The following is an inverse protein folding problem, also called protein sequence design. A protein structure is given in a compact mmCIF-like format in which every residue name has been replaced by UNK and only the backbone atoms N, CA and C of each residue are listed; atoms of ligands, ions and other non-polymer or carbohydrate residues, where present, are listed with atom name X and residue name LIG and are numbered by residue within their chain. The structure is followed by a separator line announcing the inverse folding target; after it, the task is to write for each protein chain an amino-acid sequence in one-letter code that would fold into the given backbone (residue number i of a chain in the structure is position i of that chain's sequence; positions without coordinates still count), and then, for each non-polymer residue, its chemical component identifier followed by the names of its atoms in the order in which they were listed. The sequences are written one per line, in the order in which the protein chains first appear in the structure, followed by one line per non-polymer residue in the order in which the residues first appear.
data_IF_602147266423
#
_entry.id   IF_602147266423
#
_cell.length_a   1.000
_cell.length_b   1.000
_cell.length_c   1.000
_cell.angle_alpha   90.00
_cell.angle_beta   90.00
_cell.angle_gamma   90.00
#
_symmetry.space_group_name_H-M   'P 1'
#
loop_
_entity.id
_entity.type
_entity.pdbx_description
1 polymer ?
#
# COMPACT_ATOMS: atom_id res chain seq x y z
N UNK A 1 5.77 26.01 26.83
CA UNK A 1 4.77 25.58 25.68
C UNK A 1 4.64 24.28 25.97
N UNK A 2 3.72 23.76 27.01
CA UNK A 2 3.85 22.27 27.26
C UNK A 2 2.15 21.72 26.27
N UNK A 3 2.58 20.88 25.62
CA UNK A 3 1.62 20.20 24.96
C UNK A 3 1.11 19.50 25.87
N UNK A 4 -0.04 20.02 26.17
CA UNK A 4 -0.90 18.99 27.15
C UNK A 4 -1.72 17.71 25.83
N UNK A 5 -1.27 16.91 26.28
CA UNK A 5 -1.22 15.61 25.82
C UNK A 5 -2.46 14.71 26.61
N UNK A 6 -3.86 15.81 26.59
CA UNK A 6 -4.85 15.15 27.78
C UNK A 6 -5.49 13.98 27.54
N UNK A 7 -6.46 13.66 27.69
CA UNK A 7 -7.41 12.45 28.13
C UNK A 7 -7.97 12.34 26.21
N UNK A 8 -8.36 13.06 25.89
CA UNK A 8 -8.68 13.33 24.60
C UNK A 8 -7.69 12.10 23.85
N UNK A 9 -6.64 12.29 23.90
CA UNK A 9 -5.42 11.02 23.22
C UNK A 9 -6.02 9.54 23.88
N UNK A 10 -6.35 9.49 24.99
CA UNK A 10 -6.75 8.51 25.42
C UNK A 10 -7.88 7.28 25.01
N UNK A 11 -9.03 8.37 24.96
CA UNK A 11 -10.55 8.37 24.61
C UNK A 11 -10.94 8.09 22.98
N UNK A 12 -9.33 8.97 22.25
CA UNK A 12 -9.68 8.35 20.73
C UNK A 12 -8.93 6.96 20.42
N UNK A 13 -7.91 6.46 21.18
CA UNK A 13 -7.26 5.13 21.05
C UNK A 13 -8.11 4.44 21.60
N UNK A 14 -9.15 4.14 23.01
CA UNK A 14 -9.83 3.29 22.99
C UNK A 14 -11.18 3.22 22.00
N UNK A 15 -11.66 4.16 21.33
CA UNK A 15 -12.96 4.25 20.52
C UNK A 15 -12.16 3.33 19.37
N UNK A 16 -11.02 3.80 18.64
CA UNK A 16 -10.38 2.79 17.96
C UNK A 16 -10.24 1.32 17.87
N UNK A 17 -9.94 1.05 19.38
CA UNK A 17 -9.70 -0.38 19.43
C UNK A 17 -11.00 -1.02 19.49
N UNK A 18 -12.01 -0.16 20.29
CA UNK A 18 -13.44 -0.77 20.20
C UNK A 18 -14.28 -1.11 18.30
N UNK A 19 -13.74 -0.31 17.95
CA UNK A 19 -14.12 -0.39 16.43
C UNK A 19 -13.46 -1.25 15.58
N UNK A 20 -12.39 -1.55 15.97
CA UNK A 20 -11.26 -2.68 15.63
C UNK A 20 -11.67 -3.97 15.78
N UNK A 21 -12.18 -4.19 16.85
CA UNK A 21 -13.04 -5.47 17.42
C UNK A 21 -13.85 -5.78 16.84
N UNK A 22 -14.53 -4.64 16.63
CA UNK A 22 -16.20 -4.92 15.74
C UNK A 22 -15.90 -5.52 14.44
N UNK A 23 -14.66 -4.85 14.02
CA UNK A 23 -14.77 -5.38 12.45
C UNK A 23 -14.01 -7.10 12.81
N UNK A 24 -13.93 -7.55 13.73
CA UNK A 24 -13.50 -9.18 13.96
C UNK A 24 -11.64 -9.08 13.56
N UNK A 25 -11.40 -7.84 14.16
CA UNK A 25 -9.48 -7.79 14.28
C UNK A 25 -9.21 -8.33 16.22
N UNK A 26 -8.16 -8.90 16.32
CA UNK A 26 -7.86 -9.06 17.57
C UNK A 26 -6.54 -7.80 17.83
N UNK A 27 -7.28 -7.49 19.06
CA UNK A 27 -6.29 -5.97 19.40
C UNK A 27 -5.61 -6.30 20.40
N UNK A 28 -4.62 -5.97 20.92
CA UNK A 28 -3.72 -5.73 21.89
C UNK A 28 -3.35 -4.71 21.84
N UNK A 29 -3.08 -3.98 23.55
CA UNK A 29 -2.45 -3.03 23.80
C UNK A 29 -1.08 -3.08 24.12
N UNK A 30 -0.01 -3.68 23.88
CA UNK A 30 1.38 -3.93 24.02
C UNK A 30 1.73 -2.51 24.85
N UNK A 31 1.72 -1.24 25.13
CA UNK A 31 2.29 -0.08 25.70
C UNK A 31 1.32 1.26 25.21
N UNK A 32 1.55 1.65 26.24
CA UNK A 32 0.68 3.17 26.23
C UNK A 32 0.88 4.02 24.80
N UNK A 33 -0.05 4.22 23.54
CA UNK A 33 -0.29 5.14 22.58
C UNK A 33 0.47 4.27 21.33
N UNK A 34 0.55 2.52 21.48
CA UNK A 34 0.72 1.57 20.76
C UNK A 34 -0.65 0.27 20.58
N UNK A 35 -0.96 -0.03 19.33
CA UNK A 35 -2.09 -1.25 18.83
C UNK A 35 -1.00 -1.87 19.05
N UNK A 36 -1.40 -3.35 18.85
CA UNK A 36 -0.76 -4.77 18.00
C UNK A 36 -2.62 -5.16 17.11
N UNK A 37 -2.52 -5.44 16.31
CA UNK A 37 -4.01 -5.74 15.10
C UNK A 37 -3.48 -6.85 14.94
N UNK A 38 -4.16 -8.16 14.70
CA UNK A 38 -3.81 -9.27 14.38
C UNK A 38 -5.14 -9.81 13.70
N UNK A 39 -5.23 -10.95 12.70
CA UNK A 39 -6.46 -10.94 12.05
C UNK A 39 -6.19 -11.57 10.63
N UNK A 40 -7.48 -12.15 10.24
CA UNK A 40 -7.37 -12.65 8.40
C UNK A 40 -7.55 -11.45 7.69
N UNK A 41 -6.55 -11.16 6.89
CA UNK A 41 -6.19 -10.38 6.21
C UNK A 41 -4.65 -10.54 5.64
N UNK A 42 -4.53 -9.66 4.10
CA UNK A 42 -3.62 -10.11 3.25
C UNK A 42 -2.58 -8.77 2.91
N UNK A 43 -3.41 -7.44 3.59
CA UNK A 43 -2.72 -6.61 3.33
C UNK A 43 -2.19 -5.79 4.66
N UNK A 44 -1.71 -6.13 5.60
CA UNK A 44 -1.13 -5.79 6.83
C UNK A 44 -0.71 -3.95 6.92
N UNK A 45 -0.19 -3.18 5.67
CA UNK A 45 -0.05 -1.73 5.33
C UNK A 45 -1.52 -1.39 5.54
N UNK A 46 -2.52 -1.88 4.81
CA UNK A 46 -3.24 -0.98 4.26
C UNK A 46 -4.62 -1.14 6.34
N UNK A 47 -4.21 -2.46 6.97
CA UNK A 47 -4.90 -2.55 7.88
C UNK A 47 -4.25 -1.57 8.61
N UNK A 48 -2.93 -1.26 9.49
CA UNK A 48 -2.18 -0.55 9.95
C UNK A 48 -2.73 0.72 9.85
N UNK A 49 -2.43 1.36 8.30
CA UNK A 49 -2.88 3.08 8.12
C UNK A 49 -4.12 3.38 8.51
N UNK A 50 -5.32 1.74 8.46
CA UNK A 50 -6.43 2.29 8.76
C UNK A 50 -6.96 2.58 10.37
N UNK A 51 -6.09 1.53 11.15
CA UNK A 51 -6.07 1.80 12.83
C UNK A 51 -4.97 2.86 13.12
N UNK A 52 -4.20 3.91 12.38
CA UNK A 52 -3.78 4.74 12.74
C UNK A 52 -4.58 6.43 12.09
N UNK A 53 -5.73 6.10 11.37
CA UNK A 53 -6.36 7.07 11.03
C UNK A 53 -7.70 7.53 11.54
N UNK A 54 -8.17 6.00 12.51
CA UNK A 54 -9.22 6.10 13.29
C UNK A 54 -8.79 7.00 14.32
N UNK A 55 -7.69 6.91 15.07
CA UNK A 55 -6.92 7.56 15.99
C UNK A 55 -6.98 9.12 15.93
N UNK A 56 -6.58 9.47 14.46
CA UNK A 56 -6.40 10.65 14.26
C UNK A 56 -5.32 11.69 14.31
N UNK A 57 -5.49 12.77 15.06
CA UNK A 57 -4.41 13.59 15.23
C UNK A 57 -2.97 12.87 16.78
N UNK A 58 -3.44 11.97 17.34
CA UNK A 58 -2.93 11.11 18.35
C UNK A 58 -1.89 10.37 17.53
N UNK A 59 -1.04 10.95 18.87
CA UNK A 59 0.87 10.31 17.91
C UNK A 59 0.44 8.86 18.36
N UNK A 60 0.90 7.75 17.73
CA UNK A 60 1.16 6.30 18.15
C UNK A 60 1.97 5.47 17.05
N UNK A 61 1.93 4.54 17.71
CA UNK A 61 2.79 3.44 16.53
C UNK A 61 0.95 2.11 16.07
N UNK A 62 1.18 1.86 15.18
CA UNK A 62 0.08 0.32 14.77
C UNK A 62 0.96 -0.82 13.85
N UNK A 63 1.32 -2.11 14.85
CA UNK A 63 1.60 -2.88 13.90
C UNK A 63 0.54 -3.32 13.50
N UNK A 64 0.08 -4.32 12.55
CA UNK A 64 -0.95 -5.03 12.43
C UNK A 64 0.18 -6.79 11.39
N UNK A 65 -0.24 -7.31 11.84
CA UNK A 65 0.25 -8.81 11.68
C UNK A 65 -0.68 -9.52 10.97
N UNK A 66 -0.48 -10.13 9.47
CA UNK A 66 -1.55 -10.69 8.73
C UNK A 66 -1.13 -12.51 9.26
N UNK A 67 -2.22 -13.25 8.75
CA UNK A 67 -2.64 -14.34 9.02
C UNK A 67 -0.85 -15.43 8.22
N UNK A 68 -0.46 -14.89 7.30
CA UNK A 68 0.58 -15.33 6.37
C UNK A 68 1.84 -14.82 7.49
N UNK A 69 1.94 -14.22 8.65
CA UNK A 69 2.81 -14.05 9.39
C UNK A 69 3.75 -12.53 8.70
N UNK A 70 3.43 -11.97 7.48
CA UNK A 70 3.74 -10.86 7.20
C UNK A 70 3.32 -9.42 8.21
N UNK A 71 4.24 -8.41 8.63
CA UNK A 71 3.58 -7.44 9.51
C UNK A 71 4.10 -5.98 8.71
N UNK A 72 3.23 -5.31 9.22
CA UNK A 72 3.61 -3.41 9.16
C UNK A 72 3.57 -2.99 10.15
N UNK A 73 4.20 -2.03 10.57
CA UNK A 73 4.33 -0.89 11.78
C UNK A 73 4.10 0.30 10.96
N UNK A 74 3.09 1.18 11.16
CA UNK A 74 2.67 2.31 11.00
C UNK A 74 2.79 3.62 12.49
N UNK A 75 4.30 3.94 12.38
CA UNK A 75 4.39 5.00 13.27
C UNK A 75 4.01 6.39 12.78
N UNK A 76 3.20 6.95 13.62
CA UNK A 76 1.94 8.43 13.30
C UNK A 76 2.79 9.58 14.45
N UNK A 77 3.06 10.44 14.00
CA UNK A 77 3.24 11.72 14.84
C UNK A 77 3.64 12.95 14.16
N UNK A 78 2.12 13.66 13.97
CA UNK A 78 2.07 14.20 12.34
C UNK A 78 3.22 15.73 12.91
N UNK A 79 3.68 15.96 11.44
CA UNK A 79 3.64 15.43 10.36
C UNK A 79 4.09 13.99 10.25
N UNK A 80 5.30 13.77 10.55
CA UNK A 80 5.63 12.84 10.30
C UNK A 80 4.76 11.19 10.16
N UNK A 81 4.68 10.20 8.85
CA UNK A 81 4.54 8.99 8.74
C UNK A 81 5.52 8.11 8.46
N UNK A 82 5.69 7.14 9.15
CA UNK A 82 6.89 5.93 9.00
C UNK A 82 5.80 4.55 8.63
N UNK A 83 6.19 4.22 7.87
CA UNK A 83 5.50 2.64 7.22
C UNK A 83 6.91 1.64 7.09
N UNK A 84 6.63 0.55 7.85
CA UNK A 84 7.89 -0.40 8.32
C UNK A 84 7.17 -1.82 7.99
N UNK A 85 7.76 -2.26 6.61
CA UNK A 85 7.06 -3.12 6.04
C UNK A 85 8.19 -4.44 6.29
N UNK A 86 7.44 -5.83 6.63
CA UNK A 86 8.03 -7.08 6.55
C UNK A 86 7.41 -8.30 6.09
N UNK A 87 7.25 -9.06 5.07
CA UNK A 87 7.37 -10.07 4.08
C UNK A 87 8.12 -11.18 4.45
N UNK A 88 8.30 -11.85 5.11
CA UNK A 88 8.58 -13.24 5.29
C UNK A 88 9.66 -13.29 6.24
N UNK A 89 10.62 -13.34 5.42
CA UNK A 89 12.15 -13.77 6.07
C UNK A 89 13.00 -12.65 5.07
N UNK A 90 12.36 -11.65 4.43
CA UNK A 90 12.90 -10.56 3.50
C UNK A 90 13.85 -9.47 4.85
N UNK A 91 14.25 -8.45 3.87
CA UNK A 91 14.61 -7.29 4.48
C UNK A 91 13.45 -6.41 4.73
N UNK A 92 13.40 -6.01 5.89
CA UNK A 92 12.26 -4.60 6.22
C UNK A 92 12.62 -3.51 5.27
N UNK A 93 11.46 -2.91 4.52
CA UNK A 93 10.94 -1.74 3.91
C UNK A 93 10.83 -1.23 4.98
N UNK A 94 11.48 0.08 4.98
CA UNK A 94 11.65 1.47 5.35
C UNK A 94 10.73 2.27 4.45
N UNK A 95 9.31 3.47 4.78
CA UNK A 95 9.11 4.73 4.02
C UNK A 95 8.80 5.68 4.86
N UNK A 96 9.19 6.95 4.73
CA UNK A 96 8.82 7.95 5.81
C UNK A 96 8.46 9.32 4.63
N UNK A 97 7.54 9.46 5.08
CA UNK A 97 6.69 10.88 4.76
C UNK A 97 6.25 11.94 5.31
N UNK A 98 6.48 13.30 4.89
CA UNK A 98 5.66 14.47 5.64
C UNK A 98 4.33 14.43 4.87
N UNK A 99 3.05 14.46 5.34
CA UNK A 99 2.03 14.43 5.58
C UNK A 99 1.31 15.94 5.54
N UNK A 100 0.76 16.55 4.67
CA UNK A 100 -0.23 17.57 4.73
C UNK A 100 -0.95 17.77 5.98
N UNK A 101 -0.98 18.94 6.65
CA UNK A 101 -1.83 18.79 7.82
C UNK A 101 -3.28 18.37 7.71
N UNK A 102 -4.46 18.84 6.78
CA UNK A 102 -5.26 18.31 5.71
C UNK A 102 -5.66 16.54 5.72
N UNK A 103 -4.85 15.84 5.78
CA UNK A 103 -4.25 14.23 5.47
C UNK A 103 -4.13 13.55 6.99
N UNK A 104 -5.07 12.41 6.65
CA UNK A 104 -4.70 11.46 7.53
C UNK A 104 -3.62 10.33 7.24
N UNK A 105 -3.30 9.13 7.95
CA UNK A 105 -2.85 8.21 7.60
C UNK A 105 -3.25 7.56 6.52
N UNK A 106 -4.71 7.35 6.90
CA UNK A 106 -5.51 6.11 6.08
C UNK A 106 -5.44 6.76 4.57
N UNK A 107 -5.34 8.07 4.08
CA UNK A 107 -5.27 8.39 2.90
C UNK A 107 -3.92 7.95 2.04
N UNK A 108 -3.24 7.71 2.77
CA UNK A 108 -1.99 6.72 1.66
C UNK A 108 -3.17 5.13 1.74
N UNK A 109 -3.60 4.45 1.66
CA UNK A 109 -4.23 3.72 1.12
C UNK A 109 -4.46 4.21 -0.88
N UNK A 110 -4.97 5.39 -1.03
CA UNK A 110 -5.13 5.68 -2.11
C UNK A 110 -4.13 5.74 -2.58
N UNK A 111 -3.11 6.35 -2.32
CA UNK A 111 -1.91 6.39 -3.05
C UNK A 111 -1.01 5.45 -3.43
N UNK A 112 -1.61 4.73 -4.52
CA UNK A 112 -1.08 3.45 -5.01
C UNK A 112 0.94 3.58 -5.52
N UNK A 113 1.58 3.55 -3.97
CA UNK A 113 2.72 2.69 -4.57
C UNK A 113 4.03 3.40 -4.42
N UNK A 114 3.66 4.46 -5.59
CA UNK A 114 4.93 5.21 -6.35
C UNK A 114 5.57 6.83 -5.12
N UNK A 115 6.59 6.63 -5.16
CA UNK A 115 7.06 7.64 -4.59
C UNK A 115 5.96 8.84 -4.38
N UNK A 116 5.64 9.43 -3.50
CA UNK A 116 4.93 10.35 -3.82
C UNK A 116 5.77 11.92 -3.32
N UNK A 117 5.08 13.18 -3.57
CA UNK A 117 5.50 14.53 -3.47
C UNK A 117 6.39 14.86 -1.86
N UNK A 118 5.66 13.34 -1.10
CA UNK A 118 5.60 13.75 0.48
C UNK A 118 6.78 12.93 1.30
N UNK A 119 7.14 11.86 0.38
CA UNK A 119 8.19 10.89 0.39
C UNK A 119 9.46 11.43 0.71
N UNK A 120 10.23 11.06 1.86
CA UNK A 120 11.32 11.79 2.18
C UNK A 120 12.37 10.60 1.82
N UNK A 121 13.20 10.84 0.68
CA UNK A 121 14.27 9.90 0.29
C UNK A 121 15.31 9.27 1.16
N UNK A 122 15.65 7.90 0.97
CA UNK A 122 16.20 7.15 1.90
C UNK A 122 17.29 7.10 0.97
N UNK A 123 19.12 7.08 1.48
CA UNK A 123 19.61 6.32 0.37
C UNK A 123 20.67 5.91 1.43
N UNK A 124 20.53 4.24 1.32
CA UNK A 124 20.27 3.57 0.42
C UNK A 124 18.34 3.34 0.78
N UNK A 125 18.05 3.25 -0.37
CA UNK A 125 16.51 2.89 -0.61
C UNK A 125 15.79 1.72 0.52
N UNK A 126 14.98 2.36 0.78
CA UNK A 126 14.22 1.86 2.02
C UNK A 126 14.54 1.47 3.42
N UNK A 127 15.42 2.37 3.63
CA UNK A 127 16.37 2.53 5.05
C UNK A 127 15.61 3.19 6.03
N UNK A 128 16.21 2.52 7.41
CA UNK A 128 15.48 3.75 8.49
C UNK A 128 16.55 5.35 7.89
N UNK A 129 15.72 6.36 8.04
CA UNK A 129 16.09 7.83 8.54
C UNK A 129 16.93 8.06 10.11
N UNK A 130 17.59 8.80 10.16
CA UNK A 130 17.62 9.41 11.43
C UNK A 130 16.35 10.25 12.10
N UNK A 131 15.40 10.80 11.07
CA UNK A 131 13.94 11.01 11.58
C UNK A 131 13.26 10.27 11.65
N UNK A 132 13.03 9.09 10.94
CA UNK A 132 12.49 8.31 10.87
C UNK A 132 12.41 7.45 12.49
N UNK A 133 13.32 7.30 12.49
CA UNK A 133 13.85 6.61 14.12
C UNK A 133 13.40 7.54 14.89
N UNK A 134 13.66 8.87 14.71
CA UNK A 134 13.40 9.85 16.22
C UNK A 134 11.41 9.58 16.17
N UNK A 135 10.60 9.69 15.22
CA UNK A 135 9.75 9.08 15.26
C UNK A 135 8.89 8.19 15.75
N UNK A 136 9.86 6.91 16.28
CA UNK A 136 9.56 5.66 16.56
C UNK A 136 9.81 5.71 18.13
N UNK A 137 10.89 6.61 18.33
CA UNK A 137 11.61 6.95 19.62
C UNK A 137 10.87 8.13 20.18
N UNK A 138 9.80 8.94 20.31
CA UNK A 138 8.60 9.97 20.29
C UNK A 138 7.64 9.09 20.95
N UNK A 139 7.63 7.67 20.03
CA UNK A 139 5.98 7.34 20.68
C UNK A 139 7.08 5.72 21.14
N UNK A 140 8.08 6.02 21.83
CA UNK A 140 8.61 4.76 22.70
C UNK A 140 9.35 3.63 22.17
N UNK A 141 8.77 3.14 20.33
CA UNK A 141 9.05 1.84 20.03
C UNK A 141 10.58 1.63 19.57
N UNK A 142 11.24 1.25 20.51
CA UNK A 142 12.37 0.67 20.35
C UNK A 142 13.13 -0.14 19.53
N UNK A 143 11.90 -1.17 19.01
CA UNK A 143 12.58 -1.93 17.80
C UNK A 143 10.98 -1.93 17.20
N UNK A 144 11.07 -2.21 15.39
CA UNK A 144 10.29 -2.11 15.17
C UNK A 144 9.32 -3.21 14.64
N UNK A 145 10.20 -4.12 15.16
CA UNK A 145 9.59 -5.68 15.17
C UNK A 145 8.27 -6.17 16.36
N UNK A 146 7.55 -6.54 16.00
CA UNK A 146 6.36 -6.46 16.94
C UNK A 146 6.27 -7.39 17.62
N UNK A 147 6.42 -7.09 19.16
CA UNK A 147 6.22 -7.99 20.57
C UNK A 147 5.86 -9.33 20.23
N UNK A 148 6.48 -10.35 20.22
CA UNK A 148 6.48 -11.75 20.33
C UNK A 148 6.77 -12.29 19.31
N UNK A 149 6.91 -11.65 18.04
CA UNK A 149 7.14 -11.62 16.49
C UNK A 149 8.08 -12.79 16.21
N UNK A 150 8.22 -14.02 15.74
CA UNK A 150 8.89 -14.80 15.28
C UNK A 150 8.87 -14.77 13.64
N UNK A 151 10.33 -14.74 12.90
CA UNK A 151 10.73 -14.61 11.79
C UNK A 151 10.32 -16.43 11.43
N UNK A 152 9.40 -16.30 9.66
CA UNK A 152 9.20 -17.55 9.50
C UNK A 152 10.39 -18.35 9.24
N UNK A 153 10.72 -19.48 8.97
CA UNK A 153 11.68 -20.34 8.53
C UNK A 153 12.28 -19.80 7.17
N UNK A 154 13.10 -19.64 6.61
CA UNK A 154 13.75 -19.22 5.03
C UNK A 154 13.39 -19.98 3.95
N UNK A 155 12.86 -19.64 3.72
CA UNK A 155 12.26 -20.66 1.83
C UNK A 155 13.53 -21.42 1.58
N UNK A 156 13.29 -22.48 1.48
CA UNK A 156 14.21 -23.58 1.24
C UNK A 156 14.39 -22.92 -0.20
N UNK A 157 16.17 -23.06 0.13
CA UNK A 157 16.89 -22.53 -1.60
C UNK A 157 16.58 -23.53 -3.03
N UNK A 158 15.56 -22.69 -3.99
CA UNK A 158 15.47 -22.96 -4.99
C UNK A 158 16.26 -23.96 -5.60
N UNK A 159 16.53 -25.39 -5.41
CA UNK A 159 17.56 -26.37 -6.30
C UNK A 159 18.02 -25.82 -7.54
N UNK A 160 19.17 -26.11 -7.79
CA UNK A 160 19.44 -25.04 -9.09
C UNK A 160 19.00 -25.68 -10.33
N UNK A 161 17.82 -24.89 -11.10
CA UNK A 161 17.41 -25.92 -12.14
C UNK A 161 18.42 -25.16 -13.10
N UNK A 162 19.52 -27.13 -13.94
CA UNK A 162 19.96 -26.88 -14.92
C UNK A 162 19.42 -26.05 -15.78
N UNK A 163 20.71 -25.44 -16.42
CA UNK A 163 20.70 -24.07 -17.06
C UNK A 163 20.47 -24.87 -18.21
N UNK A 164 18.79 -24.52 -18.54
CA UNK A 164 18.08 -24.54 -20.00
C UNK A 164 19.40 -24.22 -20.79
N UNK A 165 19.73 -25.11 -22.09
CA UNK A 165 20.66 -24.83 -23.45
C UNK A 165 19.68 -23.87 -24.10
N UNK A 166 20.65 -23.05 -24.44
CA UNK A 166 20.20 -21.86 -25.06
C UNK A 166 19.69 -22.58 -26.45
N UNK A 167 18.20 -21.86 -26.47
CA UNK A 167 17.40 -22.29 -27.57
C UNK A 167 17.91 -22.02 -28.90
N UNK A 168 17.86 -23.09 -30.22
CA UNK A 168 18.21 -22.25 -31.27
C UNK A 168 17.71 -21.17 -32.15
N UNK A 169 18.53 -20.05 -32.31
CA UNK A 169 17.74 -18.91 -33.11
C UNK A 169 16.57 -19.54 -34.20
N UNK A 170 15.49 -18.91 -33.85
CA UNK A 170 14.23 -19.13 -34.19
C UNK A 170 14.70 -18.22 -36.15
N UNK A 171 14.72 -18.89 -36.94
CA UNK A 171 14.66 -17.85 -38.50
C UNK A 171 13.59 -16.85 -38.60
N UNK A 172 13.80 -15.85 -39.09
CA UNK A 172 13.33 -14.82 -38.93
C UNK A 172 11.72 -14.54 -39.54
N UNK A 173 10.70 -14.24 -39.08
CA UNK A 173 9.55 -14.66 -40.01
C UNK A 173 9.27 -14.20 -41.31
N UNK A 174 9.17 -14.19 -42.10
CA UNK A 174 8.92 -13.88 -43.62
C UNK A 174 7.68 -12.64 -43.04
N UNK A 175 8.20 -11.54 -44.11
CA UNK A 175 6.99 -10.24 -44.09
C UNK A 175 5.40 -10.94 -44.74
N UNK A 176 4.59 -10.34 -43.56
CA UNK A 176 3.25 -10.45 -44.34
C UNK A 176 2.47 -9.52 -45.21
N UNK A 177 2.03 -9.79 -45.86
CA UNK A 177 1.38 -9.21 -46.72
C UNK A 177 0.12 -7.95 -46.31
N UNK A 178 0.56 -6.58 -46.79
CA UNK A 178 -0.15 -5.98 -46.47
C UNK A 178 -1.87 -5.78 -46.11
N UNK A 179 -2.41 -5.15 -45.21
CA UNK A 179 -3.49 -5.72 -45.03
C UNK A 179 -4.75 -4.91 -45.91
N UNK A 180 -6.21 -5.44 -46.52
CA UNK A 180 -6.37 -4.76 -47.11
C UNK A 180 -7.66 -3.50 -46.96
N UNK A 181 -7.75 -2.53 -47.20
CA UNK A 181 -8.21 -1.28 -46.85
C UNK A 181 -9.43 -1.49 -46.11
N UNK A 182 -9.60 -0.59 -44.97
CA UNK A 182 -11.15 -0.79 -43.76
C UNK A 182 -12.26 -0.33 -44.70
N UNK A 183 -13.27 -0.57 -45.02
CA UNK A 183 -14.45 0.44 -45.92
C UNK A 183 -14.53 1.23 -45.29
N UNK A 184 -14.48 2.24 -45.76
CA UNK A 184 -15.08 3.79 -45.48
C UNK A 184 -17.04 3.65 -46.05
N UNK A 185 -17.38 3.91 -44.30
CA UNK A 185 -19.08 3.94 -44.29
C UNK A 185 -19.48 5.22 -45.36
N UNK A 186 -20.33 4.91 -46.23
CA UNK A 186 -20.92 5.97 -46.47
C UNK A 186 -22.01 6.68 -45.53
N UNK A 187 -21.54 7.97 -45.75
CA UNK A 187 -22.43 8.98 -45.15
C UNK A 187 -23.59 9.48 -45.01
N UNK A 188 -24.68 9.48 -45.01
CA UNK A 188 -25.75 10.33 -45.52
C UNK A 188 -25.78 11.79 -45.56
N UNK A 189 -25.93 12.20 -46.57
CA UNK A 189 -25.95 14.03 -46.92
C UNK A 189 -26.54 14.90 -45.81
N UNK A 190 -27.61 14.40 -45.50
CA UNK A 190 -28.94 15.05 -45.00
C UNK A 190 -28.79 14.87 -43.60
N UNK A 191 -28.40 14.01 -42.80
CA UNK A 191 -28.33 13.81 -41.44
C UNK A 191 -27.23 13.53 -40.79
N UNK A 192 -26.41 13.17 -42.03
CA UNK A 192 -24.77 12.56 -41.09
C UNK A 192 -24.77 11.61 -40.63
N UNK A 193 -25.74 10.43 -40.61
CA UNK A 193 -25.53 9.30 -40.03
C UNK A 193 -24.88 8.37 -41.27
N UNK A 194 -24.15 7.50 -40.69
CA UNK A 194 -23.79 5.91 -41.49
C UNK A 194 -24.87 5.47 -42.35
N UNK A 195 -24.81 5.21 -43.61
CA UNK A 195 -25.95 5.11 -44.57
C UNK A 195 -25.51 3.24 -44.22
N UNK A 196 -26.77 2.49 -44.04
CA UNK A 196 -26.77 1.22 -44.24
C UNK A 196 -26.20 0.61 -45.69
N UNK A 197 -25.79 -0.95 -45.74
CA UNK A 197 -25.32 -0.99 -47.45
C UNK A 197 -26.72 -1.34 -48.38
N UNK A 198 -27.87 -0.94 -48.12
CA UNK A 198 -28.74 -0.77 -48.73
C UNK A 198 -29.00 0.68 -49.93
N UNK A 199 -28.18 1.54 -48.94
CA UNK A 199 -27.99 2.79 -49.22
C UNK A 199 -29.70 3.95 -48.85
N UNK A 200 -30.07 3.77 -48.61
CA UNK A 200 -31.82 4.62 -47.80
C UNK A 200 -31.07 4.54 -46.78
N UNK A 201 -31.57 5.82 -46.19
CA UNK A 201 -30.99 6.43 -44.72
C UNK A 201 -32.48 5.97 -43.84
N UNK A 202 -32.32 4.88 -42.97
CA UNK A 202 -33.41 4.62 -41.88
C UNK A 202 -34.22 6.32 -41.32
N UNK A 203 -33.84 7.05 -41.24
CA UNK A 203 -34.25 8.77 -40.43
C UNK A 203 -34.62 9.56 -42.00
N UNK A 204 -34.20 9.31 -42.98
CA UNK A 204 -34.64 10.36 -44.00
C UNK A 204 -35.72 9.57 -45.01
N UNK A 205 -35.48 8.22 -45.03
CA UNK A 205 -36.09 7.41 -46.39
C UNK A 205 -35.79 7.25 -47.67
#
# INVERSE_FOLDING_TARGET
MDTETGPASADNLVAAVIDLRAEGYDVARPQPGVLLVEGEFKNPERVALQAAGRAADTSLGVWAISADNDWTLVAWNRPDLVTITQRGAGPQRWRHRRLPDRWNPDAQQILQGGPTVHEISSTPKFRATEAARAVLEGIGIDDPVPPGWEPPPPAPEPAAVPARKPARPRAAPKPKAPAKPEPVAKICPTCFMALPATGICDNCG
#
